data_IF_545974746903
#
_entry.id   IF_545974746903
#
_cell.length_a   1.000
_cell.length_b   1.000
_cell.length_c   1.000
_cell.angle_alpha   90.00
_cell.angle_beta   90.00
_cell.angle_gamma   90.00
#
_symmetry.space_group_name_H-M   'P 1'
#
loop_
_entity.id
_entity.type
_entity.pdbx_description
1 polymer ?
#
# COMPACT_ATOMS: atom_id res chain seq x y z
N UNK A 1 -14.25 22.85 13.67
CA UNK A 1 -14.27 22.25 11.96
C UNK A 1 -12.86 22.37 12.21
N UNK A 2 -11.73 21.15 10.99
CA UNK A 2 -11.12 21.69 10.38
C UNK A 2 -10.39 22.56 9.50
N UNK A 3 -9.47 23.01 9.54
CA UNK A 3 -9.07 24.18 8.69
C UNK A 3 -8.55 23.34 7.39
N UNK A 4 -8.71 24.27 6.66
CA UNK A 4 -8.07 23.69 4.87
C UNK A 4 -6.48 22.99 4.94
N UNK A 5 -5.61 23.20 5.62
CA UNK A 5 -4.87 22.42 5.49
C UNK A 5 -4.93 21.29 6.57
N UNK A 6 -5.34 20.75 7.32
CA UNK A 6 -5.58 19.30 7.91
C UNK A 6 -6.45 18.81 6.97
N UNK A 7 -7.56 19.19 6.23
CA UNK A 7 -8.43 18.39 4.74
C UNK A 7 -7.20 17.87 3.81
N UNK A 8 -6.41 19.12 3.75
CA UNK A 8 -5.36 18.43 2.52
C UNK A 8 -4.62 17.83 3.49
N UNK A 9 -4.39 17.59 4.37
CA UNK A 9 -2.98 16.50 4.86
C UNK A 9 -4.33 15.11 5.36
N UNK A 10 -5.60 14.79 5.40
CA UNK A 10 -6.19 14.12 5.46
C UNK A 10 -6.06 13.07 4.37
N UNK A 11 -6.57 13.98 3.16
CA UNK A 11 -6.42 13.66 1.70
C UNK A 11 -5.47 12.90 1.38
N UNK A 12 -4.57 13.02 1.37
CA UNK A 12 -3.23 13.04 1.20
C UNK A 12 -2.80 11.98 1.82
N UNK A 13 -3.37 11.55 3.02
CA UNK A 13 -3.20 10.09 3.79
C UNK A 13 -3.79 8.91 3.16
N UNK A 14 -5.12 9.66 2.77
CA UNK A 14 -6.46 8.60 2.47
C UNK A 14 -6.04 8.36 0.95
N UNK A 15 -5.24 9.06 -0.07
CA UNK A 15 -4.93 8.82 -0.93
C UNK A 15 -3.76 7.58 -1.02
N UNK A 16 -2.57 7.59 -0.06
CA UNK A 16 -1.91 6.98 0.50
C UNK A 16 -2.10 5.85 0.83
N UNK A 17 -3.03 5.24 1.45
CA UNK A 17 -3.76 4.70 2.17
C UNK A 17 -4.53 3.44 1.19
N UNK A 18 -5.19 3.97 0.28
CA UNK A 18 -5.58 3.72 -0.88
C UNK A 18 -4.78 2.84 -1.67
N UNK A 19 -3.66 3.61 -2.69
CA UNK A 19 -2.74 3.12 -3.14
C UNK A 19 -1.81 2.15 -2.59
N UNK A 20 -1.87 2.01 -1.65
CA UNK A 20 -1.02 0.96 -0.87
C UNK A 20 -2.28 -0.19 -0.97
N UNK A 21 -3.58 0.03 -0.56
CA UNK A 21 -4.29 -1.38 -0.26
C UNK A 21 -4.42 -2.15 -1.70
N UNK A 22 -4.88 -1.36 -2.79
CA UNK A 22 -4.56 -1.40 -3.99
C UNK A 22 -3.82 -1.87 -4.54
N UNK A 23 -2.93 -1.98 -4.37
CA UNK A 23 -1.11 -2.44 -4.82
C UNK A 23 -1.11 -3.39 -4.55
N UNK A 24 -1.20 -3.84 -2.77
CA UNK A 24 -1.34 -5.13 -1.64
C UNK A 24 -2.52 -6.20 -2.68
N UNK A 25 -3.96 -5.59 -3.05
CA UNK A 25 -4.64 -6.49 -3.91
C UNK A 25 -3.71 -7.34 -5.03
N UNK A 26 -3.07 -6.62 -5.96
CA UNK A 26 -2.71 -6.86 -7.09
C UNK A 26 -1.90 -7.64 -6.48
N UNK A 27 -0.87 -7.29 -5.92
CA UNK A 27 0.07 -8.58 -5.45
C UNK A 27 -0.15 -9.94 -4.94
N UNK A 28 -1.44 -10.06 -3.90
CA UNK A 28 -2.46 -11.34 -3.69
C UNK A 28 -2.68 -11.82 -4.93
N UNK A 29 -3.48 -11.20 -5.55
CA UNK A 29 -3.94 -11.70 -7.16
C UNK A 29 -2.80 -12.50 -7.60
N UNK A 30 -1.93 -11.91 -8.03
CA UNK A 30 -0.55 -12.39 -8.65
C UNK A 30 0.01 -13.66 -8.05
N UNK A 31 0.03 -13.41 -6.48
CA UNK A 31 0.70 -14.74 -5.54
C UNK A 31 -0.10 -15.86 -5.58
N UNK A 32 -1.82 -15.77 -5.53
CA UNK A 32 -2.91 -16.80 -5.50
C UNK A 32 -2.81 -17.28 -7.22
N UNK A 33 -3.24 -16.66 -8.07
CA UNK A 33 -3.42 -17.10 -9.67
C UNK A 33 -2.69 -17.30 -10.33
N UNK A 34 -1.37 -16.46 -10.13
CA UNK A 34 -0.56 -16.87 -10.83
C UNK A 34 0.85 -17.93 -10.51
N UNK A 35 1.43 -17.22 -9.53
CA UNK A 35 2.16 -18.15 -8.79
C UNK A 35 1.21 -19.33 -8.16
N UNK A 36 0.49 -19.49 -7.66
CA UNK A 36 -0.57 -20.39 -6.86
C UNK A 36 0.53 -20.60 -5.61
N UNK A 37 0.91 -19.56 -5.34
CA UNK A 37 1.71 -19.48 -3.95
C UNK A 37 0.85 -19.23 -2.68
N UNK A 38 0.21 -20.45 -1.91
CA UNK A 38 -0.83 -20.33 -0.63
C UNK A 38 0.35 -19.38 0.45
N UNK A 39 1.46 -19.22 0.64
CA UNK A 39 1.70 -18.61 1.71
C UNK A 39 2.39 -17.16 1.10
N UNK A 40 2.71 -17.03 -0.05
CA UNK A 40 3.11 -15.82 -0.54
C UNK A 40 1.73 -15.12 -0.18
N UNK A 41 0.53 -15.57 -0.66
CA UNK A 41 -0.65 -14.73 -0.96
C UNK A 41 -1.40 -14.63 0.34
N UNK A 42 -1.22 -15.69 1.42
CA UNK A 42 -1.73 -15.30 2.72
C UNK A 42 -0.71 -14.03 3.62
N UNK A 43 0.60 -14.05 3.52
CA UNK A 43 1.87 -13.17 3.97
C UNK A 43 1.27 -11.70 3.51
N UNK A 44 0.76 -11.58 2.35
CA UNK A 44 0.32 -10.17 1.70
C UNK A 44 -1.53 -9.90 2.32
N UNK A 45 -2.04 -10.71 2.45
CA UNK A 45 -3.20 -10.41 2.64
C UNK A 45 -3.24 -10.03 4.07
N UNK A 46 -2.19 -10.63 4.92
CA UNK A 46 -2.13 -10.44 6.81
C UNK A 46 -1.65 -8.78 7.03
N UNK A 47 -0.75 -8.30 5.66
CA UNK A 47 -0.37 -7.14 5.49
C UNK A 47 -1.11 -6.44 5.32
N UNK A 48 -2.12 -6.45 4.05
CA UNK A 48 -3.65 -5.97 3.77
C UNK A 48 -4.32 -5.47 4.65
N UNK A 49 -4.45 -6.79 5.44
CA UNK A 49 -5.42 -6.73 6.98
C UNK A 49 -5.01 -5.76 8.10
N UNK A 50 -3.71 -5.80 7.88
CA UNK A 50 -3.08 -4.99 9.13
C UNK A 50 -3.33 -3.80 8.56
N UNK A 51 -3.09 -2.89 6.83
CA UNK A 51 -3.48 -1.71 7.14
C UNK A 51 -4.25 -0.95 7.35
N UNK A 52 -5.27 -2.06 6.97
CA UNK A 52 -6.84 -1.53 7.29
C UNK A 52 -7.38 -1.28 8.91
N UNK A 53 -6.44 -2.51 9.77
CA UNK A 53 -6.51 -2.11 10.96
C UNK A 53 -5.84 -1.39 11.77
N UNK A 54 -4.72 -1.34 11.61
CA UNK A 54 -4.02 0.18 11.83
C UNK A 54 -4.51 1.59 11.42
N UNK A 55 -5.71 1.32 10.07
CA UNK A 55 -6.26 2.58 9.38
C UNK A 55 -7.28 2.92 10.82
N UNK A 56 -7.60 2.22 10.79
CA UNK A 56 -9.89 2.19 11.65
C UNK A 56 -9.29 2.92 13.25
N UNK A 57 -7.85 2.37 13.64
CA UNK A 57 -7.19 2.69 14.89
C UNK A 57 -6.64 3.76 14.89
N UNK A 58 -5.74 4.18 14.17
CA UNK A 58 -5.35 5.89 14.07
C UNK A 58 -5.61 6.58 13.46
N UNK A 59 -6.35 6.59 12.66
CA UNK A 59 -6.82 7.24 11.21
C UNK A 59 -8.19 7.05 11.36
N UNK A 60 -9.30 7.07 12.49
CA UNK A 60 -10.68 6.89 12.29
C UNK A 60 -11.75 7.96 11.32
N UNK A 61 -11.14 9.36 11.17
CA UNK A 61 -11.58 10.13 10.78
C UNK A 61 -11.04 9.94 8.93
N UNK A 62 -10.42 9.53 8.74
CA UNK A 62 -9.80 9.37 7.87
C UNK A 62 -10.95 8.22 6.57
N UNK A 63 -11.36 7.67 7.65
CA UNK A 63 -12.78 6.69 7.09
C UNK A 63 -13.67 7.12 7.02
N UNK A 64 -14.35 8.20 8.23
CA UNK A 64 -15.16 8.69 8.08
C UNK A 64 -15.22 9.93 6.95
N UNK A 65 -14.03 10.71 6.06
CA UNK A 65 -13.98 11.76 5.15
C UNK A 65 -13.47 11.04 3.78
N UNK A 66 -13.84 9.36 3.77
CA UNK A 66 -13.66 9.22 2.37
C UNK A 66 -14.27 10.24 1.09
N UNK A 67 -13.90 11.12 0.53
CA UNK A 67 -14.23 11.22 -0.74
C UNK A 67 -13.84 10.47 -1.51
N UNK A 68 -14.49 10.31 -2.65
CA UNK A 68 -14.73 9.32 -3.79
C UNK A 68 -13.50 10.41 -4.67
N UNK A 69 -12.77 10.93 -4.56
CA UNK A 69 -11.94 11.55 -4.93
C UNK A 69 -11.11 10.80 -6.21
N UNK A 70 -11.55 10.42 -7.51
CA UNK A 70 -10.57 10.17 -8.60
C UNK A 70 -9.24 10.15 -8.15
N UNK A 71 -8.27 9.31 -8.08
CA UNK A 71 -6.71 9.60 -7.70
C UNK A 71 -6.49 10.32 -9.42
N UNK A 72 -6.19 11.76 -9.26
CA UNK A 72 -6.03 12.49 -10.38
C UNK A 72 -4.76 11.77 -11.49
N UNK A 73 -4.07 10.99 -10.43
CA UNK A 73 -2.63 10.26 -11.10
C UNK A 73 -2.97 9.16 -11.46
N UNK A 74 -4.02 8.62 -11.99
CA UNK A 74 -4.82 7.81 -12.84
C UNK A 74 -3.63 7.42 -14.37
N UNK A 75 -3.08 8.77 -14.41
CA UNK A 75 -2.59 8.64 -15.94
C UNK A 75 -0.91 8.96 -15.46
N UNK A 76 0.12 8.57 -15.13
CA UNK A 76 1.87 8.27 -14.22
C UNK A 76 1.33 6.94 -14.58
N UNK A 77 1.87 6.00 -16.05
CA UNK A 77 2.56 5.31 -16.35
C UNK A 77 2.00 4.22 -17.48
N UNK A 78 1.96 5.48 -18.23
CA UNK A 78 1.60 4.73 -19.86
C UNK A 78 3.09 4.20 -20.66
N UNK A 79 4.59 3.81 -19.40
CA UNK A 79 5.05 3.25 -19.99
C UNK A 79 4.33 1.30 -20.22
N UNK A 80 5.05 1.08 -21.94
CA UNK A 80 4.62 -0.28 -22.01
C UNK A 80 5.23 -1.14 -21.07
N UNK A 81 4.09 -2.29 -20.64
CA UNK A 81 5.21 -3.10 -20.24
C UNK A 81 5.42 -4.42 -21.21
N UNK A 82 6.64 -4.67 -20.55
CA UNK A 82 7.33 -5.66 -21.61
C UNK A 82 7.19 -6.94 -21.29
N UNK A 83 7.20 -7.26 -19.95
CA UNK A 83 6.68 -8.98 -19.33
C UNK A 83 5.59 -8.64 -18.41
N UNK A 84 5.38 -9.92 -18.12
CA UNK A 84 4.38 -10.35 -16.97
C UNK A 84 5.00 -9.76 -15.73
N UNK A 85 5.97 -9.90 -15.08
CA UNK A 85 6.73 -9.40 -13.85
C UNK A 85 6.63 -7.72 -13.62
N UNK A 86 6.68 -7.16 -15.17
CA UNK A 86 6.22 -5.80 -14.86
C UNK A 86 4.88 -5.38 -14.04
N UNK A 87 4.18 -6.28 -13.60
CA UNK A 87 3.10 -5.49 -13.15
C UNK A 87 2.81 -5.72 -11.73
N UNK A 88 3.68 -7.02 -11.57
CA UNK A 88 3.88 -7.01 -9.63
C UNK A 88 4.79 -5.67 -9.40
N UNK A 89 6.09 -5.72 -10.11
CA UNK A 89 6.89 -4.72 -9.68
C UNK A 89 6.24 -3.20 -9.31
N UNK A 90 5.20 -3.16 -10.66
CA UNK A 90 4.92 -1.61 -10.18
C UNK A 90 4.22 -1.47 -9.23
N UNK A 91 3.39 -3.08 -8.69
CA UNK A 91 2.57 -2.58 -7.50
C UNK A 91 3.87 -2.60 -6.39
N UNK A 92 4.27 -3.00 -6.36
CA UNK A 92 5.46 -3.30 -5.02
C UNK A 92 6.29 -2.14 -4.99
N UNK A 93 6.48 -1.28 -6.02
CA UNK A 93 7.27 -0.21 -5.76
C UNK A 93 6.29 0.79 -5.50
N UNK A 94 5.19 0.97 -6.29
CA UNK A 94 3.65 1.82 -5.33
C UNK A 94 3.61 1.57 -3.96
N UNK A 95 3.61 0.52 -3.20
CA UNK A 95 3.38 -0.10 -2.13
C UNK A 95 4.30 0.33 -0.94
N UNK A 96 5.65 0.03 -1.40
CA UNK A 96 6.45 0.97 -0.67
C UNK A 96 6.68 2.19 -0.90
N UNK A 97 6.51 2.98 -1.39
CA UNK A 97 6.29 4.43 -1.92
C UNK A 97 5.37 4.90 -1.10
N UNK A 98 3.91 4.56 -1.35
CA UNK A 98 2.77 4.86 -0.29
C UNK A 98 3.11 5.05 0.90
N UNK A 99 3.71 3.33 1.17
CA UNK A 99 4.04 3.25 2.74
C UNK A 99 5.35 4.17 3.46
N UNK A 100 5.91 4.51 2.58
CA UNK A 100 7.04 5.76 2.63
C UNK A 100 6.47 7.22 2.76
N UNK A 101 5.72 7.19 2.57
CA UNK A 101 4.70 8.90 2.77
C UNK A 101 3.99 8.36 4.03
N UNK A 102 3.28 7.32 4.04
CA UNK A 102 2.30 6.53 6.02
C UNK A 102 3.59 6.67 6.75
N UNK A 103 4.64 6.37 6.61
CA UNK A 103 5.59 6.18 7.60
C UNK A 103 6.24 7.37 8.23
N UNK A 104 6.46 8.83 7.41
CA UNK A 104 6.74 9.58 7.56
C UNK A 104 5.77 10.83 8.24
N UNK A 105 4.39 10.59 7.61
CA UNK A 105 3.52 11.31 7.72
C UNK A 105 3.06 10.89 9.22
N UNK A 106 2.96 9.81 8.84
CA UNK A 106 2.38 9.30 10.54
C UNK A 106 3.38 9.80 11.44
N UNK A 107 4.64 9.50 11.94
CA UNK A 107 5.26 10.35 12.33
C UNK A 107 4.50 11.80 13.47
N UNK A 108 4.38 12.59 12.53
CA UNK A 108 3.96 13.83 12.30
C UNK A 108 2.08 13.56 13.86
N UNK A 109 1.55 12.37 13.75
CA UNK A 109 0.39 11.99 14.61
C UNK A 109 0.87 11.15 15.94
N UNK A 110 1.86 10.14 15.71
CA UNK A 110 2.18 9.32 16.89
C UNK A 110 4.07 8.94 16.54
N UNK A 111 4.61 8.70 17.17
CA UNK A 111 5.88 7.69 16.44
C UNK A 111 5.59 6.64 16.79
N UNK A 112 4.50 6.05 17.17
CA UNK A 112 3.83 4.58 17.02
C UNK A 112 3.55 4.17 15.45
N UNK A 113 2.56 4.94 15.18
CA UNK A 113 2.27 5.25 13.59
C UNK A 113 3.09 5.05 13.09
N UNK A 114 4.15 5.84 12.65
CA UNK A 114 5.00 6.28 11.78
C UNK A 114 5.92 4.58 12.11
N UNK A 115 5.88 4.30 13.27
CA UNK A 115 6.95 2.66 13.18
C UNK A 115 6.06 1.41 12.40
N UNK A 116 4.76 1.68 12.61
CA UNK A 116 3.70 0.81 12.15
C UNK A 116 4.04 0.84 10.77
N UNK A 117 4.34 1.59 10.25
CA UNK A 117 4.01 1.84 8.42
C UNK A 117 5.58 1.41 8.05
N UNK A 118 6.58 1.79 8.87
CA UNK A 118 7.99 1.46 9.08
C UNK A 118 8.14 -0.15 8.76
N UNK A 119 7.38 -0.36 9.68
CA UNK A 119 7.46 -2.16 9.64
C UNK A 119 6.73 -3.16 8.45
N UNK A 120 5.52 -2.39 8.01
CA UNK A 120 4.61 -2.73 6.83
C UNK A 120 5.88 -2.57 5.25
N UNK A 121 6.80 -1.46 5.57
CA UNK A 121 7.30 -1.19 4.64
C UNK A 121 8.74 -2.43 4.51
N UNK A 122 9.13 -2.54 5.93
CA UNK A 122 9.65 -3.80 5.93
C UNK A 122 9.49 -5.45 5.60
N UNK A 123 8.26 -5.30 5.98
CA UNK A 123 7.48 -6.79 5.80
C UNK A 123 7.48 -6.97 3.89
N UNK A 124 7.25 -5.70 3.03
CA UNK A 124 7.00 -6.02 2.02
C UNK A 124 8.20 -6.14 1.06
N UNK A 125 9.19 -5.69 1.56
CA UNK A 125 10.45 -6.20 0.92
C UNK A 125 10.52 -7.05 0.89
N UNK A 126 10.73 -8.10 1.91
CA UNK A 126 11.00 -9.73 2.55
C UNK A 126 9.97 -10.21 1.43
N UNK A 127 8.49 -10.13 1.60
CA UNK A 127 7.71 -10.51 0.32
C UNK A 127 7.70 -10.01 -0.82
N UNK A 128 8.55 -8.92 -1.29
CA UNK A 128 8.78 -9.17 -2.65
C UNK A 128 9.87 -9.84 -3.54
N UNK A 129 10.97 -10.04 -2.52
CA UNK A 129 11.99 -10.84 -2.66
C UNK A 129 11.91 -12.43 -2.53
N UNK A 130 10.87 -12.60 -1.82
CA UNK A 130 10.24 -14.35 -2.04
C UNK A 130 9.23 -14.00 -2.90
N UNK A 131 8.78 -13.44 -3.30
CA UNK A 131 7.64 -13.39 -4.74
C UNK A 131 8.58 -13.87 -5.74
N UNK A 132 9.51 -12.60 -6.07
CA UNK A 132 10.25 -12.59 -7.63
C UNK A 132 11.47 -14.08 -7.72
N UNK A 133 11.70 -14.51 -6.11
CA UNK A 133 12.69 -16.17 -6.06
C UNK A 133 11.02 -17.04 -7.03
N UNK A 134 10.01 -17.27 -6.26
CA UNK A 134 8.83 -17.92 -7.37
C UNK A 134 8.51 -17.21 -8.03
N UNK A 135 8.95 -16.57 -8.93
CA UNK A 135 8.81 -15.74 -10.22
C UNK A 135 9.50 -16.66 -11.38
N UNK A 136 10.49 -16.65 -10.93
CA UNK A 136 12.18 -17.68 -11.44
C UNK A 136 11.90 -19.01 -11.50
N UNK A 137 11.26 -19.72 -10.92
CA UNK A 137 10.77 -21.24 -10.63
C UNK A 137 10.06 -22.06 -11.77
#
# INVERSE_FOLDING_TARGET
MLNERELRKQAMLDANINRVGEGLRVIEDWARFYLRDSSLMESVRELRHGLWGLVKEEYPQIIKGRSTGKDLLADALEGGRSSEEDIPRASFNRVKEGLRVLEESGKIISPEAGMNFKRMRFRIYDIEKDFYEKFTD
#
